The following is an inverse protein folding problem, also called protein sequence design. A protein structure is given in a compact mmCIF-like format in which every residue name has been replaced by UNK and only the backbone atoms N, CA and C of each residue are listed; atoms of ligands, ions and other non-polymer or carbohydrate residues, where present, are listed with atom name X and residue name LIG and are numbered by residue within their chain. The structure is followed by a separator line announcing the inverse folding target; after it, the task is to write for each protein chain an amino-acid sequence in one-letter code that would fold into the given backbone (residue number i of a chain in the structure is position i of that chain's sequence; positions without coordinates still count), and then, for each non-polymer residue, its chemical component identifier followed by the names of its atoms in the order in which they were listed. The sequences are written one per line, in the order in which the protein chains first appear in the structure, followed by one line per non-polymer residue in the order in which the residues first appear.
data_IF_758096833298
#
_entry.id   IF_758096833298
#
_cell.length_a   1.000
_cell.length_b   1.000
_cell.length_c   1.000
_cell.angle_alpha   90.00
_cell.angle_beta   90.00
_cell.angle_gamma   90.00
#
_symmetry.space_group_name_H-M   'P 1'
#
loop_
_entity.id
_entity.type
_entity.pdbx_description
1 polymer ?
#
# COMPACT_ATOMS: atom_id res chain seq x y z
N UNK A 1 8.47 23.88 -33.53
CA UNK A 1 8.03 23.07 -33.19
C UNK A 1 8.15 22.66 -31.46
N UNK A 2 8.78 24.31 -31.03
CA UNK A 2 9.08 24.30 -29.50
C UNK A 2 8.00 23.51 -28.58
N UNK A 3 8.38 22.53 -27.87
CA UNK A 3 7.58 21.55 -27.38
C UNK A 3 8.45 21.48 -25.72
N UNK A 4 7.69 21.44 -24.67
CA UNK A 4 8.07 21.52 -23.41
C UNK A 4 8.67 20.19 -23.06
N UNK A 5 9.66 19.81 -22.52
CA UNK A 5 10.17 18.80 -22.44
C UNK A 5 10.64 18.78 -20.67
N UNK A 6 9.77 17.41 -20.01
CA UNK A 6 9.34 16.94 -19.19
C UNK A 6 10.68 16.23 -18.45
N UNK A 7 11.98 17.34 -17.84
CA UNK A 7 13.24 16.77 -17.45
C UNK A 7 13.14 16.93 -15.52
N UNK A 8 12.44 16.86 -14.86
CA UNK A 8 12.31 17.27 -13.50
C UNK A 8 13.33 16.03 -12.61
N UNK A 9 14.20 16.40 -12.13
CA UNK A 9 14.51 15.36 -11.00
C UNK A 9 13.92 14.32 -10.21
N UNK A 10 14.33 12.81 -10.27
CA UNK A 10 12.91 12.10 -9.59
C UNK A 10 13.24 12.70 -7.90
N UNK A 11 14.76 12.53 -7.61
CA UNK A 11 15.29 12.81 -6.31
C UNK A 11 15.02 14.45 -5.98
N UNK A 12 14.54 14.39 -4.79
CA UNK A 12 14.28 15.12 -3.82
C UNK A 12 15.99 15.99 -3.42
N UNK A 13 16.77 14.51 -2.87
CA UNK A 13 17.73 14.79 -1.59
C UNK A 13 18.69 13.77 -2.06
N UNK A 14 19.92 13.76 -2.28
CA UNK A 14 20.36 12.92 -2.64
C UNK A 14 21.70 12.80 -1.07
N UNK A 15 21.41 11.90 -0.51
CA UNK A 15 22.87 11.55 0.53
C UNK A 15 23.74 10.49 0.68
N UNK A 16 24.65 10.11 -0.58
CA UNK A 16 25.52 9.09 -0.88
C UNK A 16 24.50 8.17 -1.18
N UNK A 17 24.03 6.41 -1.01
CA UNK A 17 23.70 5.84 -1.79
C UNK A 17 22.28 5.67 -1.23
N UNK A 18 21.47 6.64 -0.26
CA UNK A 18 20.23 7.30 0.10
C UNK A 18 19.76 8.00 -0.95
N UNK A 19 18.92 7.59 -1.27
CA UNK A 19 17.85 8.85 -2.47
C UNK A 19 16.36 9.05 -1.86
N UNK A 20 16.01 10.38 -1.42
CA UNK A 20 15.13 10.40 -1.66
C UNK A 20 14.32 11.17 -2.75
N UNK A 21 13.18 10.28 -3.29
CA UNK A 21 12.37 10.34 -4.48
C UNK A 21 11.01 11.27 -4.13
N UNK A 22 10.86 12.23 -5.21
CA UNK A 22 9.58 12.65 -4.95
C UNK A 22 8.19 10.88 -5.10
N UNK A 23 8.18 10.08 -5.70
CA UNK A 23 7.50 9.11 -5.70
C UNK A 23 7.24 8.47 -4.10
N UNK A 24 8.70 8.14 -3.72
CA UNK A 24 8.46 8.12 -2.25
C UNK A 24 7.57 8.72 -0.74
N UNK A 25 7.67 9.99 -1.32
CA UNK A 25 7.00 11.18 0.12
C UNK A 25 6.07 11.01 -0.69
N UNK A 26 5.27 11.25 -2.03
CA UNK A 26 3.99 11.13 -2.12
C UNK A 26 3.51 9.49 -1.69
N UNK A 27 3.41 8.57 -2.02
CA UNK A 27 3.15 7.42 -1.51
C UNK A 27 3.21 7.43 0.06
N UNK A 28 4.30 7.76 0.79
CA UNK A 28 4.03 7.71 2.14
C UNK A 28 3.36 8.70 2.56
N UNK A 29 3.11 9.89 2.14
CA UNK A 29 2.05 10.64 2.02
C UNK A 29 0.72 10.08 1.95
N UNK A 30 0.33 9.48 0.73
CA UNK A 30 -1.20 8.95 0.55
C UNK A 30 -1.46 7.97 2.23
N UNK A 31 -0.53 7.29 2.30
CA UNK A 31 -0.73 6.63 3.76
C UNK A 31 -1.34 7.59 5.32
N UNK A 32 -0.76 8.47 5.06
CA UNK A 32 -0.66 9.50 6.28
C UNK A 32 -1.67 9.80 5.97
N UNK A 33 -1.94 10.81 4.65
CA UNK A 33 -3.25 11.40 4.60
C UNK A 33 -4.44 10.21 4.73
N UNK A 34 -4.53 9.32 3.98
CA UNK A 34 -5.55 8.48 4.22
C UNK A 34 -5.91 7.35 5.75
N UNK A 35 -4.78 7.59 6.49
CA UNK A 35 -4.67 7.66 8.38
C UNK A 35 -5.64 8.45 9.13
N UNK A 36 -5.66 9.83 8.51
CA UNK A 36 -6.67 11.35 9.51
C UNK A 36 -7.58 11.07 8.56
N UNK A 37 -8.02 10.76 7.37
CA UNK A 37 -9.54 10.37 6.89
C UNK A 37 -9.91 9.33 7.65
N UNK A 38 -9.35 8.34 7.22
CA UNK A 38 -10.09 7.42 8.08
C UNK A 38 -10.61 7.06 9.67
N UNK A 39 -9.79 7.95 10.66
CA UNK A 39 -9.92 8.40 11.60
C UNK A 39 -10.87 9.43 11.83
N UNK A 40 -10.94 10.11 10.86
CA UNK A 40 -12.16 11.00 10.66
C UNK A 40 -13.31 10.48 10.35
N UNK A 41 -13.78 9.70 9.19
CA UNK A 41 -14.89 8.65 9.20
C UNK A 41 -14.72 7.80 9.96
N UNK A 42 -13.87 7.34 10.88
CA UNK A 42 -14.68 6.53 11.70
C UNK A 42 -15.62 7.01 13.38
N UNK A 43 -15.12 8.29 13.32
CA UNK A 43 -15.36 9.13 14.48
C UNK A 43 -16.70 9.91 14.15
N UNK A 44 -17.06 10.04 12.44
CA UNK A 44 -17.95 10.91 12.01
C UNK A 44 -19.57 9.43 12.33
N UNK A 45 -18.91 8.08 11.97
CA UNK A 45 -20.09 7.29 11.97
C UNK A 45 -20.02 6.62 13.00
N UNK A 46 -19.70 6.59 14.26
CA UNK A 46 -19.29 6.32 15.56
C UNK A 46 -19.21 4.84 15.72
N UNK A 47 -17.56 4.78 15.30
CA UNK A 47 -16.76 3.76 15.73
C UNK A 47 -15.33 3.97 15.76
N UNK A 48 -15.11 2.97 16.78
CA UNK A 48 -13.50 3.61 17.53
C UNK A 48 -12.65 3.61 16.74
N UNK A 49 -12.26 5.03 16.67
CA UNK A 49 -10.89 5.48 15.81
C UNK A 49 -9.64 4.92 16.24
N UNK A 50 -9.38 4.09 17.65
CA UNK A 50 -8.33 3.76 18.00
C UNK A 50 -7.69 2.55 17.29
N UNK A 51 -8.93 2.46 16.57
CA UNK A 51 -8.55 0.71 16.00
C UNK A 51 -8.31 0.76 14.57
N UNK A 52 -8.24 2.26 13.63
CA UNK A 52 -7.47 2.59 12.67
C UNK A 52 -6.03 2.65 12.40
N UNK A 53 -5.16 2.58 13.85
CA UNK A 53 -3.85 2.30 13.40
C UNK A 53 -3.76 0.62 13.35
N UNK A 54 -4.54 -0.08 13.92
CA UNK A 54 -4.57 -1.29 13.44
C UNK A 54 -5.30 -1.86 12.40
N UNK A 55 -5.87 -1.26 11.40
CA UNK A 55 -6.20 -1.15 10.06
C UNK A 55 -5.31 -1.03 9.15
N UNK A 56 -4.64 0.29 9.19
CA UNK A 56 -3.30 0.60 8.56
C UNK A 56 -2.08 -0.35 8.47
N UNK A 57 -2.09 -1.21 9.87
CA UNK A 57 -0.82 -2.19 9.46
C UNK A 57 -1.49 -3.79 9.17
N UNK A 58 -2.93 -3.77 8.99
CA UNK A 58 -3.31 -5.03 7.88
C UNK A 58 -3.22 -4.86 6.81
N UNK A 59 -3.22 -3.34 6.12
CA UNK A 59 -3.57 -3.07 5.04
C UNK A 59 -2.58 -2.86 4.39
N UNK A 60 -1.58 -1.87 4.79
CA UNK A 60 0.19 -1.78 4.23
C UNK A 60 0.67 -3.99 4.38
N UNK A 61 0.85 -4.42 5.55
CA UNK A 61 0.94 -5.58 5.70
C UNK A 61 0.05 -6.54 4.33
N UNK A 62 -1.14 -6.65 4.54
CA UNK A 62 -1.42 -7.35 3.22
C UNK A 62 -1.27 -7.28 1.65
N UNK A 63 -0.85 -5.33 1.81
CA UNK A 63 -0.35 -5.05 0.31
C UNK A 63 0.97 -5.27 0.38
N UNK A 64 1.68 -5.48 0.70
CA UNK A 64 3.18 -5.99 0.38
C UNK A 64 3.50 -7.46 0.80
N UNK A 65 2.94 -8.11 1.47
CA UNK A 65 3.11 -9.30 1.22
C UNK A 65 2.00 -9.78 0.29
N UNK A 66 0.69 -9.73 0.06
CA UNK A 66 0.23 -10.24 -1.84
C UNK A 66 0.78 -9.45 -2.64
N UNK A 67 1.74 -8.11 -2.70
CA UNK A 67 2.23 -7.75 -3.66
C UNK A 67 3.37 -8.46 -4.43
N UNK A 68 4.09 -9.29 -3.13
CA UNK A 68 5.34 -9.79 -3.40
C UNK A 68 5.11 -11.49 -3.48
N UNK A 69 3.85 -11.94 -2.67
CA UNK A 69 3.73 -13.30 -3.18
C UNK A 69 2.74 -13.76 -5.11
N UNK A 70 2.33 -12.40 -5.10
CA UNK A 70 1.65 -12.69 -6.59
C UNK A 70 2.75 -12.36 -7.21
N UNK A 71 4.00 -11.58 -7.56
CA UNK A 71 5.25 -11.08 -7.81
C UNK A 71 6.39 -12.60 -7.93
N UNK A 72 6.17 -13.10 -6.71
CA UNK A 72 7.27 -14.44 -7.29
C UNK A 72 6.66 -15.74 -7.65
N UNK A 73 4.86 -15.63 -7.17
CA UNK A 73 4.62 -16.93 -7.75
C UNK A 73 3.90 -16.71 -9.33
N UNK A 74 2.95 -15.64 -9.77
CA UNK A 74 3.13 -15.60 -11.04
C UNK A 74 3.64 -15.06 -12.09
N UNK A 75 4.93 -14.40 -11.64
CA UNK A 75 5.98 -13.86 -12.86
C UNK A 75 6.69 -14.67 -12.73
N UNK A 76 7.90 -15.33 -12.03
CA UNK A 76 8.62 -15.91 -11.79
C UNK A 76 9.17 -17.13 -10.77
N UNK A 77 8.08 -18.16 -10.31
CA UNK A 77 8.29 -19.20 -9.91
C UNK A 77 9.17 -20.02 -9.69
N UNK A 78 9.73 -20.14 -11.52
CA UNK A 78 11.49 -21.58 -11.16
C UNK A 78 12.17 -20.79 -9.93
N UNK A 79 12.47 -19.30 -10.00
CA UNK A 79 13.90 -18.68 -9.19
C UNK A 79 12.84 -18.57 -8.20
N UNK A 80 12.05 -18.46 -7.81
CA UNK A 80 12.04 -18.38 -6.16
C UNK A 80 11.40 -19.38 -5.46
N UNK A 81 11.12 -20.54 -6.11
CA UNK A 81 11.18 -21.81 -5.59
C UNK A 81 12.13 -22.39 -5.57
N UNK A 82 13.50 -22.01 -6.51
CA UNK A 82 15.15 -22.61 -5.94
C UNK A 82 15.35 -21.57 -4.91
N UNK A 83 15.14 -20.81 -4.51
CA UNK A 83 15.74 -19.53 -3.38
C UNK A 83 14.86 -19.01 -2.80
N UNK A 84 14.16 -19.36 -1.82
CA UNK A 84 12.74 -18.93 -1.21
C UNK A 84 12.87 -18.43 -0.39
N UNK A 85 14.31 -18.29 0.22
CA UNK A 85 14.82 -16.89 0.85
C UNK A 85 14.80 -15.06 0.48
N UNK A 86 14.49 -15.11 -1.11
CA UNK A 86 14.42 -14.13 -1.76
C UNK A 86 12.89 -13.53 -1.58
N UNK A 87 12.32 -14.78 -1.44
CA UNK A 87 10.93 -14.00 -1.26
C UNK A 87 10.63 -12.69 -0.67
N UNK A 88 12.29 -12.87 0.68
CA UNK A 88 11.50 -11.82 1.75
C UNK A 88 11.67 -10.39 1.42
N UNK A 89 13.32 -10.40 0.69
CA UNK A 89 13.78 -9.59 0.03
C UNK A 89 12.78 -8.50 -0.84
N UNK A 90 12.22 -7.42 0.14
CA UNK A 90 11.15 -6.49 -1.09
C UNK A 90 11.56 -5.68 -1.41
N UNK A 91 12.93 -5.16 -0.97
CA UNK A 91 13.80 -4.10 -1.50
C UNK A 91 14.22 -4.32 -3.06
N UNK A 92 14.76 -5.33 -3.24
CA UNK A 92 14.98 -5.76 -4.44
C UNK A 92 13.78 -5.89 -5.52
N UNK A 93 12.57 -4.95 -5.33
CA UNK A 93 11.78 -4.45 -5.82
C UNK A 93 10.96 -5.90 -6.41
N UNK A 94 9.97 -6.39 -7.85
CA UNK A 94 8.79 -7.45 -7.83
C UNK A 94 8.07 -7.25 -6.56
N UNK A 95 7.26 -5.99 -6.94
CA UNK A 95 5.84 -5.92 -6.17
C UNK A 95 4.37 -5.71 -7.39
N UNK A 96 3.50 -6.55 -7.43
CA UNK A 96 2.48 -7.03 -8.15
C UNK A 96 1.16 -6.23 -7.44
N UNK A 97 0.87 -5.13 -8.30
CA UNK A 97 -0.40 -4.53 -7.75
C UNK A 97 -1.18 -5.29 -7.68
N UNK A 98 -1.98 -5.80 -8.76
CA UNK A 98 -3.18 -6.87 -8.38
C UNK A 98 -3.03 -7.44 -7.09
N UNK A 99 -1.73 -8.67 -7.06
CA UNK A 99 -1.77 -9.13 -5.76
C UNK A 99 -1.74 -8.18 -4.66
N UNK A 100 -1.25 -6.75 -4.11
CA UNK A 100 -1.23 -6.19 -3.35
C UNK A 100 -2.77 -5.78 -2.90
N UNK A 101 -3.68 -5.23 -4.29
CA UNK A 101 -5.19 -4.98 -4.05
C UNK A 101 -6.21 -6.46 -3.36
N UNK A 102 -5.21 -7.65 -3.85
CA UNK A 102 -6.14 -9.31 -3.28
C UNK A 102 -5.95 -9.21 -1.96
N UNK A 103 -4.11 -8.82 -1.75
CA UNK A 103 -3.68 -9.02 -0.25
C UNK A 103 -4.53 -7.94 0.71
N UNK A 104 -4.69 -6.80 0.32
CA UNK A 104 -5.65 -5.90 1.31
C UNK A 104 -6.89 -6.10 0.85
N UNK A 105 -7.78 -6.84 0.51
CA UNK A 105 -9.15 -7.11 0.21
C UNK A 105 -8.92 -8.23 1.65
N UNK A 106 -7.98 -9.64 1.25
CA UNK A 106 -7.95 -10.42 2.53
C UNK A 106 -7.26 -9.57 3.68
N UNK A 107 -6.85 -8.99 4.04
CA UNK A 107 -6.49 -8.11 5.11
C UNK A 107 -7.59 -7.75 5.89
N UNK A 108 -8.68 -6.43 5.00
CA UNK A 108 -9.60 -6.10 5.13
C UNK A 108 -10.88 -7.29 5.69
N UNK A 109 -10.57 -8.25 4.92
CA UNK A 109 -11.82 -9.64 5.49
C UNK A 109 -11.09 -9.93 7.18
N UNK A 110 -9.78 -10.53 7.52
CA UNK A 110 -9.43 -10.97 8.34
C UNK A 110 -9.65 -9.49 9.52
N UNK A 111 -9.21 -8.33 9.22
CA UNK A 111 -9.90 -7.39 10.37
C UNK A 111 -11.32 -7.22 10.49
N UNK A 112 -11.85 -7.31 9.80
CA UNK A 112 -13.43 -7.24 9.95
C UNK A 112 -13.52 -8.50 11.27
N UNK A 113 -13.39 -9.58 10.77
CA UNK A 113 -13.61 -10.72 11.67
C UNK A 113 -13.18 -10.25 13.05
N UNK A 114 -11.92 -9.68 13.23
CA UNK A 114 -11.13 -9.53 14.34
C UNK A 114 -12.09 -8.89 15.41
N UNK A 115 -12.73 -7.51 14.79
CA UNK A 115 -12.56 -6.43 15.18
C UNK A 115 -14.19 -6.19 15.30
N UNK A 116 -15.21 -7.11 15.10
CA UNK A 116 -16.60 -7.52 14.61
C UNK A 116 -16.86 -6.10 13.76
N UNK A 117 -16.60 -5.50 12.67
CA UNK A 117 -16.66 -5.08 11.77
C UNK A 117 -17.00 -5.10 10.77
N UNK A 118 -18.14 -4.73 9.44
CA UNK A 118 -18.46 -5.00 8.27
C UNK A 118 -17.60 -4.75 7.54
N UNK A 119 -17.78 -6.14 7.14
CA UNK A 119 -16.43 -6.31 5.83
C UNK A 119 -16.98 -5.38 4.61
N UNK A 120 -18.20 -5.33 4.24
CA UNK A 120 -18.56 -4.50 2.99
C UNK A 120 -18.42 -2.89 3.11
N UNK A 121 -18.92 -2.46 4.62
CA UNK A 121 -18.92 -1.22 5.45
C UNK A 121 -17.16 -0.78 4.76
N UNK A 122 -15.95 -1.52 5.32
CA UNK A 122 -14.93 -1.23 5.61
C UNK A 122 -13.94 -1.25 3.81
N UNK A 123 -14.66 -2.10 2.97
CA UNK A 123 -14.30 -1.69 1.51
C UNK A 123 -14.83 -0.85 1.07
N UNK A 124 -15.89 -0.26 1.33
CA UNK A 124 -16.62 0.66 1.15
C UNK A 124 -15.86 2.30 1.01
N UNK A 125 -15.59 2.34 2.12
CA UNK A 125 -14.76 3.14 3.19
C UNK A 125 -13.34 3.24 2.48
N UNK A 126 -12.81 2.65 2.25
CA UNK A 126 -11.45 2.12 1.77
C UNK A 126 -10.95 2.49 0.42
N UNK A 127 -12.48 2.53 -0.35
CA UNK A 127 -12.27 3.03 -1.66
C UNK A 127 -11.81 4.76 -1.91
N UNK A 128 -12.40 5.45 -0.61
CA UNK A 128 -11.41 6.61 -0.64
C UNK A 128 -9.98 7.01 -0.51
N UNK A 129 -9.52 6.40 1.08
CA UNK A 129 -7.96 6.72 0.89
C UNK A 129 -7.35 5.57 -0.40
N UNK A 130 -7.94 4.65 -1.26
CA UNK A 130 -7.57 3.98 -1.99
C UNK A 130 -7.58 5.33 -3.03
N UNK A 131 -8.71 5.78 -3.54
CA UNK A 131 -8.82 6.69 -4.37
C UNK A 131 -7.27 7.83 -4.19
N UNK A 132 -7.34 8.64 -3.48
CA UNK A 132 -6.36 9.45 -2.67
C UNK A 132 -4.52 8.58 -2.59
N UNK A 133 -4.66 7.41 -2.75
CA UNK A 133 -3.24 7.05 -2.88
C UNK A 133 -2.90 6.58 -4.41
N UNK A 134 -4.56 6.62 -5.75
CA UNK A 134 -3.90 6.77 -6.94
C UNK A 134 -3.76 8.00 -6.95
N UNK A 135 -4.03 9.15 -6.81
CA UNK A 135 -3.50 10.56 -6.99
C UNK A 135 -2.13 10.77 -6.80
N UNK A 136 -1.70 10.16 -5.64
CA UNK A 136 -0.53 10.06 -5.50
C UNK A 136 0.70 9.85 -6.42
N UNK A 137 0.46 8.66 -6.91
CA UNK A 137 1.38 7.36 -6.83
C UNK A 137 0.62 6.95 -8.80
#
# INVERSE_FOLDING_TARGET
MEHFIWNIDPNIFTFGPLQLRWYGVLFVGSFFLGLLLMQWIYKRENRDPAEVDSLLFYVMAGAVVGARLMHCLAYEPDFYLSHPLEIFKVWNGGLASHGGLLGVLLALWIFARRHNESYFWLISRMTIPGALSAFFV
#
